data_IF_564146182947
#
_entry.id   IF_564146182947
#
_cell.length_a   1.000
_cell.length_b   1.000
_cell.length_c   1.000
_cell.angle_alpha   90.00
_cell.angle_beta   90.00
_cell.angle_gamma   90.00
#
_symmetry.space_group_name_H-M   'P 1'
#
loop_
_entity.id
_entity.type
_entity.pdbx_description
1 polymer ?
#
# COMPACT_ATOMS: atom_id res chain seq x y z
N UNK A 1 42.35 -27.78 83.07
CA UNK A 1 41.94 -28.18 81.56
C UNK A 1 40.47 -27.10 81.31
N UNK A 2 40.70 -26.81 80.39
CA UNK A 2 39.31 -25.67 79.58
C UNK A 2 39.28 -26.64 78.32
N UNK A 3 38.16 -26.79 78.09
CA UNK A 3 37.68 -27.06 76.89
C UNK A 3 36.63 -26.25 75.97
N UNK A 4 36.74 -25.79 75.63
CA UNK A 4 36.41 -24.08 74.79
C UNK A 4 35.05 -24.76 73.63
N UNK A 5 33.63 -24.54 73.90
CA UNK A 5 32.71 -24.72 73.57
C UNK A 5 32.85 -23.54 72.12
N UNK A 6 32.66 -24.13 71.76
CA UNK A 6 32.18 -23.36 70.07
C UNK A 6 30.91 -23.38 69.71
N UNK A 7 30.76 -21.94 69.71
CA UNK A 7 29.56 -21.39 69.10
C UNK A 7 28.89 -21.37 67.96
N UNK A 8 28.00 -22.03 67.72
CA UNK A 8 26.90 -22.27 66.18
C UNK A 8 26.36 -21.12 66.39
N UNK A 9 26.71 -19.92 64.93
CA UNK A 9 26.31 -19.12 64.55
C UNK A 9 24.98 -19.63 63.92
N UNK A 10 23.71 -19.02 64.23
CA UNK A 10 22.35 -19.73 63.45
C UNK A 10 21.97 -18.32 62.80
N UNK A 11 21.98 -18.28 61.55
CA UNK A 11 21.90 -17.51 60.67
C UNK A 11 20.19 -17.26 60.11
N UNK A 12 19.48 -16.29 60.44
CA UNK A 12 17.83 -16.14 60.89
C UNK A 12 18.11 -15.68 59.64
N UNK A 13 17.78 -16.15 58.38
CA UNK A 13 17.57 -14.98 57.17
C UNK A 13 15.84 -15.08 57.39
N UNK A 14 16.41 -13.72 57.52
CA UNK A 14 14.58 -12.76 58.26
C UNK A 14 14.56 -11.99 56.41
N UNK A 15 13.95 -12.96 55.28
CA UNK A 15 13.71 -12.41 54.39
C UNK A 15 13.16 -11.12 54.59
N UNK A 16 13.53 -9.99 54.44
CA UNK A 16 13.45 -8.70 54.66
C UNK A 16 12.36 -8.45 53.38
N UNK A 17 11.23 -7.55 53.70
CA UNK A 17 10.59 -7.45 53.24
C UNK A 17 10.93 -6.40 51.63
N UNK A 18 12.29 -5.84 52.30
CA UNK A 18 13.26 -4.94 51.01
C UNK A 18 13.76 -6.02 49.93
N UNK A 19 13.83 -7.20 50.82
CA UNK A 19 14.77 -8.08 49.68
C UNK A 19 13.44 -9.01 48.73
N UNK A 20 12.67 -8.79 49.01
CA UNK A 20 11.15 -9.76 48.46
C UNK A 20 11.12 -8.28 47.36
N UNK A 21 10.83 -7.18 47.91
CA UNK A 21 11.01 -5.85 46.73
C UNK A 21 11.87 -6.67 45.79
N UNK A 22 13.04 -6.53 46.47
CA UNK A 22 14.46 -5.77 44.99
C UNK A 22 14.27 -7.76 44.12
N UNK A 23 14.08 -8.47 44.55
CA UNK A 23 13.73 -9.81 43.96
C UNK A 23 12.33 -9.57 42.68
N UNK A 24 11.38 -8.82 42.93
CA UNK A 24 10.58 -8.71 42.63
C UNK A 24 10.79 -7.90 41.18
N UNK A 25 11.37 -6.69 41.28
CA UNK A 25 12.14 -5.81 40.88
C UNK A 25 12.56 -6.29 40.12
N UNK A 26 13.93 -6.98 40.13
CA UNK A 26 14.67 -7.64 39.46
C UNK A 26 14.09 -8.53 38.56
N UNK A 27 13.05 -9.27 39.00
CA UNK A 27 12.53 -10.42 37.83
C UNK A 27 12.06 -9.64 37.02
N UNK A 28 11.10 -8.37 37.43
CA UNK A 28 10.49 -7.76 36.54
C UNK A 28 11.31 -7.56 34.81
N UNK A 29 11.91 -6.75 35.77
CA UNK A 29 13.88 -6.04 34.97
C UNK A 29 13.79 -7.07 33.54
N UNK A 30 14.41 -8.33 34.38
CA UNK A 30 14.83 -9.56 33.48
C UNK A 30 13.63 -9.79 32.37
N UNK A 31 12.46 -9.64 33.17
CA UNK A 31 11.21 -9.84 31.85
C UNK A 31 10.91 -8.58 31.07
N UNK A 32 11.34 -7.97 31.19
CA UNK A 32 11.27 -6.37 30.23
C UNK A 32 12.47 -6.71 29.55
N UNK A 33 13.84 -7.14 29.87
CA UNK A 33 14.67 -7.01 29.13
C UNK A 33 14.74 -7.74 27.82
N UNK A 34 14.00 -9.30 28.26
CA UNK A 34 13.83 -10.53 27.56
C UNK A 34 12.92 -10.43 26.60
N UNK A 35 11.49 -8.86 27.04
CA UNK A 35 10.74 -9.11 25.83
C UNK A 35 11.21 -8.15 25.33
N UNK A 36 12.36 -6.76 25.34
CA UNK A 36 12.66 -5.95 24.40
C UNK A 36 13.44 -6.82 23.31
N UNK A 37 14.28 -7.82 23.61
CA UNK A 37 15.01 -8.86 22.67
C UNK A 37 14.12 -9.12 22.03
N UNK A 38 13.51 -10.29 22.36
CA UNK A 38 12.15 -10.63 21.84
C UNK A 38 11.22 -10.30 20.72
N UNK A 39 11.09 -9.02 20.59
CA UNK A 39 10.06 -7.83 19.60
C UNK A 39 10.97 -7.60 18.92
N UNK A 40 12.81 -7.42 19.12
CA UNK A 40 13.43 -7.07 18.66
C UNK A 40 13.81 -8.25 17.05
N UNK A 41 14.24 -9.71 17.80
CA UNK A 41 13.89 -10.83 17.00
C UNK A 41 12.14 -10.77 15.83
N UNK A 42 11.59 -10.87 16.77
CA UNK A 42 9.97 -10.84 16.20
C UNK A 42 10.62 -10.03 15.18
N UNK A 43 10.52 -9.03 15.15
CA UNK A 43 10.28 -7.88 14.07
C UNK A 43 11.53 -8.03 13.18
N UNK A 44 12.49 -8.94 13.40
CA UNK A 44 13.80 -9.15 12.19
C UNK A 44 13.07 -10.49 11.69
N UNK A 45 12.31 -11.18 11.87
CA UNK A 45 11.69 -12.22 11.64
C UNK A 45 10.51 -12.10 10.60
N UNK A 46 9.55 -11.08 11.09
CA UNK A 46 8.45 -10.46 9.98
C UNK A 46 9.06 -9.66 8.80
N UNK A 47 10.22 -9.09 8.84
CA UNK A 47 10.77 -8.45 7.43
C UNK A 47 11.34 -9.12 6.75
N UNK A 48 12.04 -10.24 6.96
CA UNK A 48 12.28 -11.46 6.15
C UNK A 48 11.21 -12.68 5.49
N UNK A 49 10.48 -12.98 6.44
CA UNK A 49 9.36 -14.01 5.98
C UNK A 49 8.60 -13.18 4.44
N UNK A 50 8.39 -12.10 4.11
CA UNK A 50 7.62 -11.18 3.56
C UNK A 50 8.19 -11.40 2.04
N UNK A 51 10.01 -11.03 1.87
CA UNK A 51 10.96 -11.63 0.77
C UNK A 51 11.16 -12.98 0.60
N UNK A 52 11.06 -13.42 1.42
CA UNK A 52 11.20 -14.89 1.44
C UNK A 52 10.16 -15.76 0.46
N UNK A 53 8.76 -15.21 1.08
CA UNK A 53 7.76 -15.53 0.06
C UNK A 53 7.42 -15.05 -1.36
N UNK A 54 8.24 -14.21 -1.75
CA UNK A 54 8.22 -13.49 -3.10
C UNK A 54 8.83 -14.37 -3.91
N UNK A 55 9.75 -14.33 -3.76
CA UNK A 55 11.33 -15.22 -4.72
C UNK A 55 10.63 -16.75 -4.99
N UNK A 56 10.20 -17.41 -4.77
CA UNK A 56 9.80 -18.72 -5.14
C UNK A 56 8.78 -18.70 -6.11
N UNK A 57 7.72 -17.43 -6.37
CA UNK A 57 6.54 -16.84 -6.79
C UNK A 57 7.01 -16.53 -7.87
N UNK A 58 7.82 -15.41 -8.05
CA UNK A 58 8.80 -14.89 -9.08
C UNK A 58 9.08 -15.65 -10.18
N UNK A 59 10.20 -16.73 -9.32
CA UNK A 59 11.51 -17.79 -10.22
C UNK A 59 10.41 -18.66 -10.98
N UNK A 60 9.20 -19.42 -10.37
CA UNK A 60 8.12 -20.23 -11.23
C UNK A 60 7.74 -19.40 -12.44
N UNK A 61 7.43 -18.23 -12.78
CA UNK A 61 6.94 -17.52 -13.68
C UNK A 61 7.44 -17.11 -14.73
N UNK A 62 9.23 -17.17 -14.61
CA UNK A 62 9.77 -16.49 -15.68
C UNK A 62 10.65 -17.25 -16.65
N UNK A 63 10.15 -18.79 -16.41
CA UNK A 63 10.43 -19.89 -17.77
C UNK A 63 9.45 -20.49 -17.69
N UNK A 64 8.61 -20.35 -19.02
CA UNK A 64 8.92 -20.26 -20.63
C UNK A 64 7.65 -19.18 -21.34
N UNK A 65 8.21 -18.27 -21.85
CA UNK A 65 7.32 -17.66 -22.78
C UNK A 65 8.49 -16.71 -23.21
N UNK A 66 10.17 -17.49 -23.61
CA UNK A 66 10.69 -16.67 -24.32
C UNK A 66 11.29 -17.68 -25.56
N UNK A 67 10.60 -18.48 -26.15
CA UNK A 67 11.56 -19.40 -26.98
C UNK A 67 10.55 -19.61 -28.50
N UNK A 68 8.96 -18.76 -28.20
CA UNK A 68 8.64 -19.03 -29.82
C UNK A 68 8.46 -17.16 -30.72
N UNK A 69 9.43 -16.95 -31.22
CA UNK A 69 9.36 -16.55 -32.75
C UNK A 69 10.10 -14.86 -32.41
N UNK A 70 10.94 -14.62 -33.05
CA UNK A 70 11.96 -13.84 -33.46
C UNK A 70 12.58 -14.59 -34.80
N UNK A 71 13.19 -14.04 -35.97
CA UNK A 71 12.66 -12.94 -36.64
C UNK A 71 12.68 -13.30 -38.36
N UNK A 72 12.02 -12.53 -38.69
CA UNK A 72 12.28 -11.91 -40.25
C UNK A 72 11.35 -10.37 -40.79
N UNK A 73 12.46 -9.79 -41.51
CA UNK A 73 12.20 -7.97 -41.93
C UNK A 73 11.80 -7.55 -40.95
N UNK A 74 13.09 -6.64 -40.70
CA UNK A 74 12.99 -5.07 -40.70
C UNK A 74 13.91 -4.72 -42.00
N UNK A 75 13.31 -4.29 -42.81
CA UNK A 75 14.21 -3.52 -43.35
C UNK A 75 13.35 -1.69 -44.00
N UNK A 76 14.23 -1.14 -43.50
CA UNK A 76 14.08 0.43 -43.37
C UNK A 76 13.81 1.19 -44.58
N UNK A 77 13.32 2.13 -44.33
CA UNK A 77 14.05 3.47 -44.85
C UNK A 77 13.29 4.48 -44.13
N UNK A 78 14.31 5.63 -43.94
CA UNK A 78 14.56 6.77 -43.92
C UNK A 78 14.05 7.69 -44.89
N UNK A 79 13.51 8.80 -44.66
CA UNK A 79 13.76 10.31 -45.35
C UNK A 79 12.54 10.83 -45.41
N UNK A 80 12.31 11.77 -44.77
CA UNK A 80 12.48 13.77 -44.36
C UNK A 80 12.04 13.91 -45.87
N UNK A 81 11.24 15.13 -45.89
CA UNK A 81 11.73 17.15 -46.46
C UNK A 81 10.30 17.45 -46.09
N UNK A 82 10.34 18.08 -44.92
CA UNK A 82 10.76 19.41 -44.72
C UNK A 82 9.81 20.74 -45.69
N UNK A 83 8.86 21.31 -45.01
CA UNK A 83 9.17 22.67 -44.81
C UNK A 83 8.10 23.62 -44.48
N UNK A 84 8.04 24.29 -43.12
CA UNK A 84 7.00 25.82 -42.95
C UNK A 84 7.68 26.76 -43.29
N UNK A 85 7.32 28.25 -43.60
CA UNK A 85 5.54 28.54 -42.89
C UNK A 85 5.27 29.73 -43.87
N UNK A 86 3.65 29.82 -43.76
CA UNK A 86 3.74 31.45 -43.91
C UNK A 86 2.59 32.35 -42.64
N UNK A 87 3.04 32.92 -41.49
CA UNK A 87 2.69 33.97 -41.19
C UNK A 87 1.53 35.03 -41.14
N UNK A 88 0.67 34.84 -40.28
CA UNK A 88 0.07 36.20 -39.80
C UNK A 88 -0.77 37.06 -41.33
N UNK A 89 -1.86 37.29 -40.53
CA UNK A 89 -2.38 38.94 -40.50
C UNK A 89 -4.09 39.05 -40.09
N UNK A 90 -4.31 38.43 -38.73
CA UNK A 90 -5.58 39.58 -38.00
C UNK A 90 -6.81 40.14 -39.13
N UNK A 91 -8.02 39.93 -38.86
CA UNK A 91 -8.74 40.53 -37.78
C UNK A 91 -10.19 40.35 -37.91
N UNK A 92 -11.23 40.06 -36.71
CA UNK A 92 -12.67 40.54 -36.73
C UNK A 92 -13.16 39.80 -37.50
N UNK A 93 -14.75 39.65 -37.16
CA UNK A 93 -15.57 39.30 -35.76
C UNK A 93 -16.67 39.27 -35.82
N UNK A 94 -17.81 38.50 -35.07
CA UNK A 94 -18.80 38.12 -34.54
C UNK A 94 -18.83 37.33 -35.93
N UNK A 95 -20.12 36.21 -34.73
CA UNK A 95 -21.60 35.82 -34.31
C UNK A 95 -22.29 35.04 -35.76
N UNK A 96 -22.31 33.60 -35.23
CA UNK A 96 -23.74 32.73 -34.92
C UNK A 96 -24.10 32.27 -36.21
N UNK A 97 -24.41 30.97 -36.75
CA UNK A 97 -24.98 30.01 -37.46
C UNK A 97 -24.60 29.82 -38.81
N UNK A 98 -24.19 28.93 -39.18
CA UNK A 98 -25.06 27.33 -39.85
C UNK A 98 -24.24 26.38 -40.12
N UNK A 99 -24.96 24.98 -39.88
CA UNK A 99 -24.43 24.20 -40.12
C UNK A 99 -23.32 23.14 -41.20
N UNK A 100 -22.73 22.31 -40.98
CA UNK A 100 -22.51 20.93 -42.01
C UNK A 100 -22.38 19.78 -41.46
N UNK A 101 -22.92 18.70 -41.80
CA UNK A 101 -22.50 17.34 -41.50
C UNK A 101 -21.51 16.54 -42.40
N UNK A 102 -20.26 16.70 -41.51
CA UNK A 102 -19.64 15.54 -42.57
C UNK A 102 -19.12 14.19 -41.41
N UNK A 103 -20.08 13.26 -41.43
CA UNK A 103 -20.04 11.70 -40.87
C UNK A 103 -18.05 11.56 -40.85
N UNK A 104 -18.18 11.37 -39.68
CA UNK A 104 -16.53 10.22 -39.70
C UNK A 104 -17.34 9.14 -38.58
N UNK A 105 -17.62 8.10 -39.26
CA UNK A 105 -17.74 6.59 -38.88
C UNK A 105 -17.83 5.96 -37.34
N UNK A 106 -19.21 5.65 -37.21
CA UNK A 106 -19.66 5.36 -35.91
C UNK A 106 -18.93 3.93 -36.68
N UNK A 107 -17.49 3.49 -35.73
CA UNK A 107 -17.16 1.67 -35.76
C UNK A 107 -17.43 1.61 -34.49
N UNK A 108 -18.09 0.12 -34.73
CA UNK A 108 -18.59 -0.34 -33.35
C UNK A 108 -17.32 -0.45 -32.18
N UNK A 109 -17.27 0.36 -31.83
CA UNK A 109 -15.67 -0.03 -30.90
C UNK A 109 -16.52 -0.97 -29.54
N UNK A 110 -15.36 -2.13 -29.80
CA UNK A 110 -15.32 -2.84 -28.48
C UNK A 110 -15.55 -2.32 -27.10
N UNK A 111 -16.13 -2.08 -26.35
CA UNK A 111 -15.99 -1.02 -25.18
C UNK A 111 -14.80 -1.78 -24.49
N UNK A 112 -13.80 -0.81 -24.78
CA UNK A 112 -11.99 -1.02 -23.94
C UNK A 112 -12.67 -0.69 -22.57
N UNK A 113 -12.55 -1.64 -21.27
CA UNK A 113 -12.75 -1.35 -20.23
C UNK A 113 -11.95 -0.24 -19.40
N UNK A 114 -12.50 0.82 -19.12
CA UNK A 114 -11.31 2.16 -19.05
C UNK A 114 -10.73 1.36 -17.47
N UNK A 115 -9.49 1.70 -17.16
CA UNK A 115 -8.95 1.09 -16.44
C UNK A 115 -8.27 2.24 -16.02
N UNK A 116 -8.56 2.38 -14.30
CA UNK A 116 -8.33 3.48 -13.41
C UNK A 116 -7.47 2.80 -11.83
N UNK A 117 -6.91 3.77 -11.41
CA UNK A 117 -6.75 3.64 -10.10
C UNK A 117 -6.72 4.24 -9.03
N UNK A 118 -7.08 4.06 -7.92
CA UNK A 118 -7.37 4.49 -6.54
C UNK A 118 -6.66 3.86 -5.34
N UNK A 119 -6.58 4.74 -4.44
CA UNK A 119 -5.89 4.33 -3.14
C UNK A 119 -6.64 3.79 -2.17
N UNK A 120 -6.70 2.44 -1.44
CA UNK A 120 -6.80 1.84 -0.81
C UNK A 120 -6.21 2.24 0.37
N UNK A 121 -7.08 2.83 1.70
CA UNK A 121 -6.60 3.25 2.94
C UNK A 121 -7.00 2.22 3.88
N UNK A 122 -8.18 1.88 3.60
CA UNK A 122 -8.54 0.84 4.73
C UNK A 122 -9.37 0.24 4.41
N UNK A 123 -9.88 -1.09 5.05
CA UNK A 123 -10.97 -1.98 4.98
C UNK A 123 -11.44 -2.61 6.25
N UNK A 124 -12.77 -2.57 6.31
CA UNK A 124 -13.40 -2.89 7.29
C UNK A 124 -14.66 -4.07 7.02
N UNK A 125 -14.68 -5.24 8.16
CA UNK A 125 -15.86 -5.91 8.34
C UNK A 125 -17.22 -5.24 8.23
N UNK A 126 -17.41 -4.44 8.84
CA UNK A 126 -18.62 -3.21 8.83
C UNK A 126 -18.89 -2.24 8.36
N UNK A 127 -19.90 -1.63 7.40
CA UNK A 127 -19.84 -0.89 6.68
C UNK A 127 -19.89 0.80 7.16
N UNK A 128 -20.68 0.60 8.57
CA UNK A 128 -20.76 2.05 9.36
C UNK A 128 -19.60 2.47 9.89
N UNK A 129 -18.42 1.34 9.97
CA UNK A 129 -16.87 1.79 10.68
C UNK A 129 -16.39 2.46 8.77
N UNK A 130 -15.87 1.95 7.71
CA UNK A 130 -16.31 2.15 6.45
C UNK A 130 -17.02 3.69 5.78
N UNK A 131 -18.18 4.18 6.47
CA UNK A 131 -18.44 5.18 5.62
C UNK A 131 -18.54 6.23 6.92
N UNK A 132 -17.75 6.15 8.07
CA UNK A 132 -17.63 6.84 8.93
C UNK A 132 -15.66 7.45 8.88
N UNK A 133 -15.39 6.48 8.08
CA UNK A 133 -13.71 6.39 7.59
C UNK A 133 -13.68 7.49 6.30
N UNK A 134 -14.37 6.76 5.20
CA UNK A 134 -15.04 7.79 4.11
C UNK A 134 -15.33 9.64 4.01
N UNK A 135 -16.13 9.26 5.46
CA UNK A 135 -16.39 10.65 6.08
C UNK A 135 -15.73 11.60 5.90
N UNK A 136 -14.83 11.11 7.37
CA UNK A 136 -13.26 11.99 7.71
C UNK A 136 -12.73 12.48 6.56
N UNK A 137 -12.42 11.54 4.73
CA UNK A 137 -11.71 11.76 4.15
C UNK A 137 -11.92 13.02 3.11
N UNK A 138 -13.69 12.74 3.19
CA UNK A 138 -14.45 14.11 2.09
C UNK A 138 -14.84 15.30 3.12
N UNK A 139 -14.33 15.41 4.60
CA UNK A 139 -14.49 16.52 5.00
C UNK A 139 -13.29 16.91 5.06
N UNK A 140 -12.40 16.51 4.97
CA UNK A 140 -10.94 17.02 4.19
C UNK A 140 -10.89 17.11 3.25
N UNK A 141 -11.69 17.26 2.24
CA UNK A 141 -11.66 17.90 0.70
C UNK A 141 -11.50 16.34 -0.06
N UNK A 142 -11.08 15.21 -0.05
CA UNK A 142 -10.69 14.42 -1.01
C UNK A 142 -11.87 13.68 -1.12
N UNK A 143 -11.97 13.03 -2.50
CA UNK A 143 -12.57 12.09 -2.92
C UNK A 143 -12.98 10.56 -2.29
N UNK A 144 -13.68 10.34 -1.59
CA UNK A 144 -13.45 8.77 -1.33
C UNK A 144 -15.08 8.33 -0.94
N UNK A 145 -14.30 6.93 -1.68
CA UNK A 145 -15.82 6.14 -1.94
C UNK A 145 -15.37 4.88 -1.09
N UNK A 146 -16.43 4.21 -0.58
CA UNK A 146 -17.01 2.80 -0.06
C UNK A 146 -17.09 1.58 -1.10
N UNK A 147 -16.69 0.53 -1.02
CA UNK A 147 -17.09 -0.89 -2.14
C UNK A 147 -17.05 -1.82 -1.35
N UNK A 148 -17.78 -2.53 -1.53
CA UNK A 148 -17.87 -3.82 -1.14
C UNK A 148 -17.24 -4.79 -1.90
N UNK A 149 -16.57 -5.29 -1.25
CA UNK A 149 -15.89 -6.62 -1.65
C UNK A 149 -16.33 -7.90 -0.81
N UNK A 150 -16.62 -8.79 -1.44
CA UNK A 150 -16.49 -10.43 -0.96
C UNK A 150 -15.78 -11.22 -1.37
N UNK A 151 -15.24 -11.35 -0.16
CA UNK A 151 -13.93 -12.43 0.08
C UNK A 151 -14.00 -13.54 0.18
N UNK A 152 -15.44 -14.45 0.31
CA UNK A 152 -15.69 -15.46 0.17
C UNK A 152 -15.86 -15.77 1.49
N UNK A 153 -16.65 -17.46 2.04
CA UNK A 153 -16.73 -18.16 3.32
C UNK A 153 -16.48 -17.37 4.41
N UNK A 154 -14.58 -17.91 4.41
CA UNK A 154 -14.01 -17.48 5.39
C UNK A 154 -13.81 -16.59 5.88
N UNK A 155 -13.49 -15.43 4.87
CA UNK A 155 -13.62 -13.93 5.28
C UNK A 155 -14.71 -13.33 5.28
N UNK A 156 -15.84 -13.52 4.75
CA UNK A 156 -17.03 -12.82 4.35
C UNK A 156 -16.97 -11.29 3.40
N UNK A 157 -18.04 -10.21 3.91
CA UNK A 157 -18.09 -9.07 2.87
C UNK A 157 -17.28 -7.80 3.95
N UNK A 158 -16.38 -7.58 3.09
CA UNK A 158 -15.65 -6.32 3.44
C UNK A 158 -15.90 -4.94 3.08
N UNK A 159 -15.80 -3.75 3.49
CA UNK A 159 -15.78 -2.14 2.96
C UNK A 159 -14.79 -1.83 2.91
N UNK A 160 -14.16 -1.69 1.62
CA UNK A 160 -12.69 -1.14 1.13
C UNK A 160 -12.89 0.50 1.06
N UNK A 161 -12.32 1.25 1.12
CA UNK A 161 -12.54 2.69 1.78
C UNK A 161 -11.06 2.75 0.38
N UNK A 162 -11.66 3.81 -1.10
CA UNK A 162 -10.93 4.25 -1.56
C UNK A 162 -10.77 5.66 -1.59
N UNK A 163 -9.59 5.84 -2.14
CA UNK A 163 -9.32 7.55 -2.47
C UNK A 163 -9.04 7.74 -4.17
N UNK A 164 -9.89 8.93 -4.20
CA UNK A 164 -9.67 9.71 -5.52
C UNK A 164 -9.90 8.43 -6.76
N UNK A 165 -8.95 9.09 -7.84
CA UNK A 165 -9.54 8.14 -9.64
C UNK A 165 -8.63 8.64 -9.92
N UNK A 166 -7.13 7.79 -10.44
CA UNK A 166 -6.17 8.25 -11.44
C UNK A 166 -5.40 7.26 -12.20
N UNK A 167 -5.70 7.76 -13.43
CA UNK A 167 -5.31 7.76 -14.77
C UNK A 167 -3.71 6.59 -14.99
N UNK A 168 -2.79 7.05 -13.87
CA UNK A 168 -1.91 5.93 -14.01
C UNK A 168 -1.63 5.41 -12.67
N UNK A 169 -0.83 4.44 -12.42
CA UNK A 169 -0.01 4.33 -11.24
C UNK A 169 1.25 5.18 -10.66
N UNK A 170 1.70 5.79 -11.51
CA UNK A 170 2.85 7.38 -11.21
C UNK A 170 1.83 8.33 -10.44
N UNK A 171 1.03 8.65 -10.77
CA UNK A 171 0.16 9.63 -10.08
C UNK A 171 -0.50 9.20 -8.80
N UNK A 172 -1.34 7.70 -8.84
CA UNK A 172 -1.70 7.50 -7.57
C UNK A 172 -0.35 7.27 -6.51
N UNK A 173 0.48 6.96 -6.90
CA UNK A 173 1.48 6.61 -6.16
C UNK A 173 2.23 7.98 -5.62
N UNK A 174 2.46 8.98 -6.74
CA UNK A 174 2.94 10.74 -5.74
C UNK A 174 1.63 10.76 -4.79
N UNK A 175 0.68 10.39 -5.01
CA UNK A 175 -0.62 11.02 -4.51
C UNK A 175 -0.41 10.07 -3.02
N UNK A 176 -0.31 8.66 -2.87
CA UNK A 176 -0.05 7.70 -1.56
C UNK A 176 0.87 8.45 -1.04
N UNK A 177 2.69 9.12 -1.70
CA UNK A 177 3.56 9.48 -0.85
C UNK A 177 3.65 10.75 0.38
N UNK A 178 2.57 11.83 -0.92
CA UNK A 178 2.25 12.82 -0.13
C UNK A 178 0.92 12.68 1.17
N UNK A 179 0.18 11.79 1.26
CA UNK A 179 -0.94 11.62 2.33
C UNK A 179 -0.11 10.70 3.55
N UNK A 180 0.95 9.92 2.96
CA UNK A 180 1.95 9.54 3.58
C UNK A 180 3.03 10.11 4.59
N UNK A 181 3.08 11.50 4.22
CA UNK A 181 4.01 12.50 4.67
C UNK A 181 3.33 13.27 5.53
N UNK A 182 2.17 13.91 5.05
CA UNK A 182 0.94 14.82 5.37
C UNK A 182 -0.06 14.25 6.96
N UNK A 183 0.07 12.84 6.50
CA UNK A 183 -1.10 12.37 7.68
C UNK A 183 -0.61 11.12 8.19
N UNK A 184 0.80 10.11 7.91
CA UNK A 184 1.49 9.65 8.39
C UNK A 184 0.33 7.81 7.86
N UNK A 185 -0.38 7.94 7.12
CA UNK A 185 -0.91 7.18 6.31
C UNK A 185 -0.70 6.01 5.63
N UNK A 186 -0.44 4.94 5.42
CA UNK A 186 -0.37 3.68 4.57
C UNK A 186 -1.41 3.57 3.69
N UNK A 187 -1.47 3.52 2.60
CA UNK A 187 -2.30 3.48 1.62
C UNK A 187 -1.41 2.68 0.56
N UNK A 188 -2.80 1.85 -0.66
CA UNK A 188 -2.05 0.97 -1.77
C UNK A 188 -3.01 1.40 -2.92
N UNK A 189 -1.96 1.80 -3.30
CA UNK A 189 -2.72 1.59 -5.17
C UNK A 189 -3.27 0.39 -6.06
N UNK A 190 -4.64 0.54 -6.10
CA UNK A 190 -5.55 -0.67 -6.46
C UNK A 190 -5.67 -0.58 -8.20
N UNK A 191 -5.78 -0.82 -9.15
CA UNK A 191 -6.58 -0.72 -10.23
C UNK A 191 -7.63 -1.35 -10.12
N UNK A 192 -8.99 -0.32 -11.23
CA UNK A 192 -10.34 -0.66 -10.74
C UNK A 192 -10.58 -0.73 -12.20
N UNK A 193 -11.84 -1.64 -12.63
CA UNK A 193 -11.75 -1.45 -14.06
C UNK A 193 -13.31 -1.30 -14.01
N UNK A 194 -13.48 -0.36 -14.61
CA UNK A 194 -14.81 0.37 -15.23
C UNK A 194 -15.56 -0.52 -15.87
N UNK A 195 -16.81 -1.13 -15.34
CA UNK A 195 -17.58 -1.52 -16.00
C UNK A 195 -18.96 -0.97 -16.38
#
# INVERSE_FOLDING_TARGET
>A
MARTGKKSRKIQFQLSWAGLIALSVSGVCIFLWVFILGFWVGQKLVGRGLEESLRPRVAARAVPEAARVIPAASEKTMASEDLKPDTQAVKEKDGDTSDVNISHKKTREAKKRDVYFVLQIASYGERGRADKEAGRWRDKGYRAEVRRADLGPEKGIFYRVHLGKFHSVEEATSFAEKLAQKYNLKSYVVPVVSN
#
